data_IF_292739082179
#
_entry.id   IF_292739082179
#
_cell.length_a   1.000
_cell.length_b   1.000
_cell.length_c   1.000
_cell.angle_alpha   90.00
_cell.angle_beta   90.00
_cell.angle_gamma   90.00
#
_symmetry.space_group_name_H-M   'P 1'
#
loop_
_entity.id
_entity.type
_entity.pdbx_description
1 polymer ?
#
# COMPACT_ATOMS: atom_id res chain seq x y z
N UNK A 1 4.81 13.76 31.99
CA UNK A 1 5.40 12.46 31.49
C UNK A 1 4.40 11.45 30.97
N UNK A 2 4.40 10.59 29.96
CA UNK A 2 3.59 9.78 29.47
C UNK A 2 4.82 8.44 28.72
N UNK A 3 4.06 7.55 28.88
CA UNK A 3 5.17 6.81 28.63
C UNK A 3 4.76 6.12 26.72
N UNK A 4 6.25 5.80 26.08
CA UNK A 4 5.26 5.88 24.95
C UNK A 4 4.84 4.28 24.63
N UNK A 5 3.62 4.77 24.09
CA UNK A 5 2.51 2.99 23.72
C UNK A 5 3.11 2.10 22.74
N UNK A 6 4.38 2.60 21.68
CA UNK A 6 4.51 2.16 20.94
C UNK A 6 5.20 0.42 21.85
N UNK A 7 4.93 -0.51 20.85
CA UNK A 7 5.47 -1.68 21.51
C UNK A 7 6.63 -1.94 21.54
N UNK A 8 7.59 -2.11 22.69
CA UNK A 8 8.54 -2.28 23.32
C UNK A 8 9.43 -1.56 23.40
N UNK A 9 9.02 -0.29 22.96
CA UNK A 9 9.56 1.37 22.85
C UNK A 9 9.96 1.64 24.79
N UNK A 10 8.94 1.61 25.47
CA UNK A 10 9.18 1.86 26.38
C UNK A 10 10.03 3.47 27.22
N UNK A 11 10.09 3.82 26.13
CA UNK A 11 10.43 5.44 26.67
C UNK A 11 9.62 6.18 27.46
N UNK A 12 9.91 6.99 28.10
CA UNK A 12 9.31 8.48 28.99
C UNK A 12 9.28 9.69 28.22
N UNK A 13 8.49 10.33 27.87
CA UNK A 13 8.27 11.78 27.01
C UNK A 13 7.61 12.44 27.79
N UNK A 14 7.99 13.80 27.25
CA UNK A 14 7.45 14.71 27.89
C UNK A 14 6.20 15.04 26.77
N UNK A 15 4.83 14.86 27.57
CA UNK A 15 3.26 15.04 26.69
C UNK A 15 3.55 16.21 25.66
N UNK A 16 4.35 16.75 26.13
CA UNK A 16 4.51 18.39 25.10
C UNK A 16 5.17 17.99 23.54
N UNK A 17 6.25 16.90 23.97
CA UNK A 17 6.44 16.21 22.68
C UNK A 17 6.55 14.72 22.03
N UNK A 18 5.24 14.00 22.53
CA UNK A 18 4.57 13.07 21.99
C UNK A 18 4.01 13.56 20.92
N UNK A 19 3.60 12.28 20.21
CA UNK A 19 2.91 12.03 18.86
C UNK A 19 1.90 11.26 19.00
N UNK A 20 0.41 11.10 18.55
CA UNK A 20 -0.12 10.49 18.36
C UNK A 20 -0.71 9.55 17.01
N UNK A 21 -0.11 8.06 18.00
CA UNK A 21 -0.89 6.72 16.97
C UNK A 21 -2.51 6.50 16.83
N UNK A 22 -3.04 7.32 15.58
CA UNK A 22 -3.92 6.92 15.25
C UNK A 22 -4.44 5.61 14.99
N UNK A 23 -3.51 4.31 15.06
CA UNK A 23 -3.73 2.87 14.41
C UNK A 23 -3.60 2.55 16.12
N UNK A 24 -3.22 2.94 17.15
CA UNK A 24 -3.46 2.18 18.44
C UNK A 24 -4.02 3.06 19.54
N UNK A 25 -4.23 4.43 19.24
CA UNK A 25 -4.92 5.19 19.80
C UNK A 25 -4.29 5.50 21.11
N UNK A 26 -3.09 5.88 20.97
CA UNK A 26 -1.87 6.19 22.49
C UNK A 26 -0.93 7.01 21.82
N UNK A 27 -0.42 7.92 23.04
CA UNK A 27 0.57 8.28 22.76
C UNK A 27 2.14 8.09 22.45
N UNK A 28 2.71 8.05 21.47
CA UNK A 28 4.33 7.25 21.20
C UNK A 28 5.35 8.84 20.77
N UNK A 29 6.54 8.11 20.89
CA UNK A 29 7.62 9.14 21.02
C UNK A 29 8.10 9.75 19.47
N UNK A 30 8.41 10.59 18.95
CA UNK A 30 9.65 11.04 17.86
C UNK A 30 9.93 9.85 17.22
N UNK A 31 10.71 9.45 17.83
CA UNK A 31 11.16 8.07 17.11
C UNK A 31 10.67 6.83 16.52
N UNK A 32 9.78 6.63 17.75
CA UNK A 32 8.59 5.43 17.08
C UNK A 32 7.58 5.92 15.72
N UNK A 33 7.42 7.43 15.92
CA UNK A 33 6.73 7.79 15.20
C UNK A 33 7.73 7.89 13.69
N UNK A 34 8.54 8.53 13.58
CA UNK A 34 9.85 8.76 12.79
C UNK A 34 9.93 7.23 11.94
N UNK A 35 10.13 6.21 12.85
CA UNK A 35 10.71 5.16 12.53
C UNK A 35 9.34 4.47 11.53
N UNK A 36 8.36 4.33 12.20
CA UNK A 36 7.14 3.89 11.65
C UNK A 36 6.78 5.22 9.99
N UNK A 37 7.12 6.03 10.11
CA UNK A 37 6.72 6.22 8.50
C UNK A 37 7.62 6.04 7.88
N UNK A 38 8.85 5.90 8.08
CA UNK A 38 9.42 5.55 7.43
C UNK A 38 9.78 4.47 6.33
N UNK A 39 9.44 3.39 7.54
CA UNK A 39 9.23 1.93 7.04
C UNK A 39 7.52 1.85 6.56
N UNK A 40 7.14 2.78 6.18
CA UNK A 40 5.33 2.37 6.02
C UNK A 40 5.48 1.65 4.51
N UNK A 41 4.31 1.16 4.53
CA UNK A 41 3.68 0.87 3.10
C UNK A 41 3.17 1.94 2.58
N UNK A 42 3.22 1.93 1.21
CA UNK A 42 2.53 3.29 0.49
C UNK A 42 1.34 2.89 -0.12
N UNK A 43 0.29 3.27 -0.11
CA UNK A 43 -1.09 3.16 -1.00
C UNK A 43 -1.46 3.81 -1.83
N UNK A 44 -1.37 4.40 -3.60
CA UNK A 44 -1.62 5.37 -3.81
C UNK A 44 -2.51 4.17 -4.63
N UNK A 45 -4.10 5.25 -4.49
CA UNK A 45 -5.33 5.23 -4.92
C UNK A 45 -5.29 5.82 -6.43
N UNK A 46 -5.97 4.78 -7.65
CA UNK A 46 -6.17 6.06 -9.07
C UNK A 46 -7.42 5.87 -9.09
N UNK A 47 -8.29 6.61 -9.08
CA UNK A 47 -9.38 6.95 -9.52
C UNK A 47 -10.27 7.39 -10.92
N UNK A 48 -11.01 6.77 -11.99
CA UNK A 48 -11.39 6.99 -13.09
C UNK A 48 -11.73 8.35 -13.21
N UNK A 49 -12.29 9.14 -12.48
CA UNK A 49 -12.30 10.67 -12.87
C UNK A 49 -10.94 11.12 -12.37
N UNK A 50 -9.51 10.60 -12.50
CA UNK A 50 -8.79 11.21 -12.43
C UNK A 50 -8.23 11.94 -10.99
N UNK A 51 -8.72 11.65 -10.09
CA UNK A 51 -8.11 11.52 -8.62
C UNK A 51 -7.42 10.44 -8.48
N UNK A 52 -6.29 10.97 -7.42
CA UNK A 52 -5.29 10.37 -6.85
C UNK A 52 -5.07 10.51 -5.21
N UNK A 53 -5.02 9.67 -4.96
CA UNK A 53 -4.78 9.68 -3.46
C UNK A 53 -3.69 9.07 -2.76
N UNK A 54 -2.62 9.63 -1.83
CA UNK A 54 -1.73 8.68 -1.10
C UNK A 54 -2.37 8.87 0.15
N UNK A 55 -2.03 7.47 0.87
CA UNK A 55 -1.73 6.85 2.35
C UNK A 55 -0.53 6.28 2.34
N UNK A 56 -0.39 6.74 3.58
CA UNK A 56 1.22 5.83 4.38
C UNK A 56 0.50 4.88 5.33
N UNK A 57 1.11 3.90 5.45
CA UNK A 57 0.65 2.58 6.21
C UNK A 57 1.43 2.14 7.08
N UNK A 58 1.76 2.42 8.44
CA UNK A 58 2.95 2.04 9.27
C UNK A 58 1.98 1.07 10.34
N UNK A 59 2.76 0.39 11.48
CA UNK A 59 1.99 -0.60 12.19
C UNK A 59 1.03 0.35 13.63
N UNK A 60 1.60 1.87 13.37
CA UNK A 60 1.06 2.66 14.55
C UNK A 60 0.54 3.57 14.00
N UNK A 61 0.67 4.34 12.49
CA UNK A 61 0.48 5.56 12.06
C UNK A 61 0.04 5.32 10.69
N UNK A 62 -1.55 5.50 10.47
CA UNK A 62 -1.66 5.65 8.92
C UNK A 62 -1.96 7.24 8.35
N UNK A 63 -1.44 8.03 7.16
CA UNK A 63 -1.65 9.13 7.38
C UNK A 63 -1.87 9.15 5.59
N UNK A 64 -2.62 10.66 5.32
CA UNK A 64 -3.16 10.82 4.07
C UNK A 64 -1.35 11.44 3.38
N UNK A 65 -1.96 12.04 2.37
CA UNK A 65 -0.56 12.78 1.37
C UNK A 65 -0.33 14.32 2.06
N UNK A 66 -1.20 15.19 3.02
CA UNK A 66 -1.40 15.79 3.77
C UNK A 66 -1.02 15.47 5.34
N UNK A 67 -0.66 14.65 5.90
CA UNK A 67 -0.54 14.03 7.44
C UNK A 67 -1.84 14.16 8.05
N UNK A 68 -2.62 14.08 7.31
CA UNK A 68 -4.15 14.00 8.02
C UNK A 68 -4.12 12.53 8.12
N UNK A 69 -4.76 12.05 9.85
CA UNK A 69 -4.70 10.65 9.99
C UNK A 69 -6.08 10.21 9.01
N UNK A 70 -5.50 8.79 8.64
CA UNK A 70 -6.46 8.05 7.51
C UNK A 70 -6.96 6.59 8.44
N UNK A 71 -7.72 6.85 8.75
CA UNK A 71 -8.72 5.57 9.02
C UNK A 71 -7.90 4.12 8.62
N UNK A 72 -7.21 3.38 9.65
CA UNK A 72 -6.46 2.15 8.99
C UNK A 72 -7.34 0.77 8.71
N UNK A 73 -9.16 0.71 9.31
CA UNK A 73 -9.60 -0.41 9.19
C UNK A 73 -9.63 -1.04 7.97
N UNK A 74 -9.32 -0.40 6.77
CA UNK A 74 -9.68 -1.13 5.05
C UNK A 74 -8.70 -1.89 4.94
N UNK A 75 -7.37 -2.15 5.63
CA UNK A 75 -6.64 -2.48 5.55
C UNK A 75 -5.53 -3.56 6.82
N UNK A 76 -4.50 -4.67 6.32
CA UNK A 76 -4.18 -5.28 7.90
C UNK A 76 -3.07 -5.53 7.05
N UNK A 77 -1.66 -5.15 7.90
CA UNK A 77 -0.10 -5.40 7.23
C UNK A 77 0.76 -6.36 8.35
N UNK A 78 1.05 -6.83 7.55
CA UNK A 78 1.46 -8.36 8.34
C UNK A 78 3.21 -8.20 7.75
N UNK A 79 4.40 -8.41 8.63
CA UNK A 79 5.58 -8.59 8.64
C UNK A 79 5.72 -10.34 8.20
N UNK A 80 6.42 -10.64 7.30
CA UNK A 80 6.58 -11.92 6.48
C UNK A 80 8.19 -12.48 7.02
N UNK A 81 8.55 -12.56 7.62
CA UNK A 81 10.12 -13.01 8.10
C UNK A 81 10.27 -14.33 7.08
N UNK A 82 11.13 -14.10 5.80
CA UNK A 82 12.00 -15.22 5.44
C UNK A 82 13.32 -15.98 6.30
N UNK A 83 13.66 -14.96 7.34
CA UNK A 83 14.84 -15.43 8.06
C UNK A 83 14.95 -14.65 9.15
N UNK A 84 15.44 -14.48 10.44
CA UNK A 84 15.87 -14.46 11.45
C UNK A 84 15.95 -12.73 10.99
N UNK A 85 16.22 -12.32 10.35
CA UNK A 85 16.55 -10.56 10.12
C UNK A 85 16.04 -10.17 8.63
N UNK A 86 15.31 -10.98 7.73
CA UNK A 86 14.93 -10.69 6.65
C UNK A 86 13.38 -10.79 6.58
N UNK A 87 12.71 -10.29 5.79
CA UNK A 87 11.41 -10.45 5.58
C UNK A 87 11.28 -8.87 4.75
N UNK A 88 9.57 -9.10 4.42
CA UNK A 88 8.58 -8.03 3.81
C UNK A 88 7.31 -7.78 4.45
N UNK A 89 7.06 -6.66 4.14
CA UNK A 89 5.59 -6.65 5.08
C UNK A 89 4.28 -7.28 3.09
N UNK A 90 3.27 -7.37 4.01
CA UNK A 90 2.62 -7.85 2.84
C UNK A 90 1.29 -7.19 3.54
N UNK A 91 0.91 -6.17 2.77
CA UNK A 91 -0.30 -5.50 3.15
C UNK A 91 -1.89 -5.57 2.24
N UNK A 92 -2.78 -5.79 2.92
CA UNK A 92 -3.92 -6.73 2.22
C UNK A 92 -5.15 -5.84 2.64
N UNK A 93 -6.02 -5.74 1.49
CA UNK A 93 -7.34 -5.26 1.96
C UNK A 93 -8.05 -6.59 3.37
N UNK A 94 -9.41 -5.78 3.60
CA UNK A 94 -9.76 -6.41 4.62
C UNK A 94 -10.78 -6.85 4.52
N UNK A 95 -11.76 -6.94 3.03
CA UNK A 95 -12.49 -7.56 2.36
C UNK A 95 -12.99 -6.07 1.14
N UNK A 96 -13.68 -6.76 0.38
CA UNK A 96 -14.33 -6.41 -0.83
C UNK A 96 -13.58 -5.63 -2.39
N UNK A 97 -11.90 -6.25 -2.17
CA UNK A 97 -11.06 -6.04 -2.88
C UNK A 97 -10.57 -7.12 -3.29
N UNK A 98 -10.14 -7.56 -4.29
CA UNK A 98 -8.70 -8.56 -5.25
C UNK A 98 -7.79 -8.03 -5.38
N UNK A 99 -6.59 -8.79 -5.28
CA UNK A 99 -5.65 -8.71 -5.81
C UNK A 99 -5.67 -9.18 -7.25
N UNK A 100 -5.40 -8.66 -8.04
CA UNK A 100 -5.23 -8.96 -9.40
C UNK A 100 -3.73 -9.32 -10.34
N UNK A 101 -2.82 -8.50 -9.88
CA UNK A 101 -1.49 -8.37 -10.14
C UNK A 101 -0.73 -8.21 -8.64
N UNK A 102 0.15 -9.30 -9.09
CA UNK A 102 1.68 -8.69 -7.73
C UNK A 102 3.07 -8.87 -8.56
N UNK A 103 4.19 -7.92 -8.17
CA UNK A 103 5.57 -8.32 -8.50
C UNK A 103 6.63 -7.81 -7.35
N UNK A 104 8.05 -7.27 -7.96
CA UNK A 104 8.39 -7.30 -7.07
C UNK A 104 9.35 -6.18 -7.73
N UNK A 105 9.53 -5.32 -7.53
CA UNK A 105 10.41 -3.94 -8.05
C UNK A 105 11.99 -3.74 -7.31
N UNK A 106 12.87 -4.16 -8.45
CA UNK A 106 14.10 -3.93 -7.94
C UNK A 106 14.82 -3.02 -9.12
N UNK A 107 15.91 -2.37 -8.03
CA UNK A 107 16.51 -1.02 -8.33
C UNK A 107 17.06 -1.51 -9.80
N UNK A 108 16.81 -0.82 -10.70
CA UNK A 108 17.30 -0.48 -12.13
C UNK A 108 17.03 -1.87 -13.06
N UNK A 109 15.93 -2.45 -12.81
CA UNK A 109 15.18 -3.48 -13.35
C UNK A 109 13.76 -3.37 -14.13
N UNK A 110 13.77 -3.05 -15.46
CA UNK A 110 12.00 -2.73 -15.50
C UNK A 110 11.31 -3.79 -15.84
N UNK A 111 10.29 -3.91 -14.65
CA UNK A 111 9.44 -4.90 -14.16
C UNK A 111 7.86 -5.04 -14.73
N UNK A 112 7.48 -6.17 -15.37
CA UNK A 112 5.86 -5.65 -15.49
C UNK A 112 5.13 -5.02 -14.86
N UNK A 113 5.28 -5.74 -13.25
CA UNK A 113 4.92 -4.60 -12.37
C UNK A 113 4.71 -2.49 -12.42
N UNK A 114 5.85 -2.21 -12.49
CA UNK A 114 6.46 -1.56 -13.04
C UNK A 114 5.51 -0.48 -14.63
N UNK A 115 5.41 -2.00 -15.00
CA UNK A 115 4.94 -1.46 -16.47
C UNK A 115 3.35 -1.57 -16.50
N UNK A 116 2.20 -1.80 -15.37
CA UNK A 116 1.46 -1.82 -15.46
C UNK A 116 0.75 -0.86 -14.59
N UNK A 117 2.01 -0.17 -13.33
CA UNK A 117 1.96 1.06 -12.89
C UNK A 117 2.14 1.99 -13.72
N UNK A 118 2.18 2.26 -14.79
CA UNK A 118 2.79 3.68 -15.55
C UNK A 118 1.66 3.45 -16.24
N UNK A 119 1.06 2.15 -16.93
CA UNK A 119 -0.78 1.85 -17.65
C UNK A 119 -1.14 2.47 -16.90
N UNK A 120 -1.73 2.14 -15.54
CA UNK A 120 -2.59 2.65 -14.74
C UNK A 120 -2.88 4.52 -14.23
N UNK A 121 -1.43 4.70 -14.21
CA UNK A 121 -1.14 6.61 -14.18
C UNK A 121 -1.55 7.11 -15.50
N UNK A 122 -0.96 6.33 -16.45
CA UNK A 122 -1.72 7.53 -17.55
C UNK A 122 -2.89 7.52 -18.01
N UNK A 123 -3.73 6.13 -17.82
CA UNK A 123 -5.04 5.96 -17.60
C UNK A 123 -5.97 6.99 -17.03
N UNK A 124 -5.39 7.02 -15.69
CA UNK A 124 -5.88 7.79 -14.42
C UNK A 124 -5.83 8.97 -15.26
N UNK A 125 -4.37 9.64 -15.65
CA UNK A 125 -4.72 10.92 -16.11
C UNK A 125 -5.41 11.64 -17.61
N UNK A 126 -5.55 10.49 -17.87
CA UNK A 126 -5.77 10.58 -19.25
C UNK A 126 -7.95 10.41 -19.27
N UNK A 127 -8.25 9.76 -18.00
CA UNK A 127 -9.85 9.78 -17.72
C UNK A 127 -9.96 8.65 -18.26
N UNK A 128 -9.21 7.35 -18.68
CA UNK A 128 -9.50 6.25 -19.43
C UNK A 128 -9.29 4.91 -18.46
N UNK A 129 -8.96 5.32 -17.21
CA UNK A 129 -9.18 3.95 -16.59
C UNK A 129 -10.46 3.18 -15.91
N UNK A 130 -10.70 2.06 -16.22
CA UNK A 130 -12.11 1.77 -15.98
C UNK A 130 -12.38 1.75 -14.92
N UNK A 131 -11.80 1.39 -13.85
CA UNK A 131 -12.24 1.22 -12.23
C UNK A 131 -11.47 1.99 -11.67
N UNK A 132 -11.28 2.15 -10.12
CA UNK A 132 -10.17 2.45 -9.19
C UNK A 132 -9.82 1.21 -8.76
N UNK A 133 -8.30 1.80 -8.80
CA UNK A 133 -7.24 0.97 -8.58
C UNK A 133 -6.46 1.01 -7.58
N UNK A 134 -6.30 0.25 -6.54
CA UNK A 134 -5.31 0.79 -5.26
C UNK A 134 -3.86 -0.02 -5.59
N UNK A 135 -2.60 0.49 -5.66
CA UNK A 135 -1.57 0.06 -5.74
C UNK A 135 -0.65 0.44 -4.39
N UNK A 136 -0.21 -1.22 -4.13
CA UNK A 136 0.42 -0.88 -2.69
C UNK A 136 1.86 -1.30 -3.14
N UNK A 137 2.60 -0.65 -2.46
CA UNK A 137 3.79 -0.85 -2.38
C UNK A 137 4.49 -0.94 -1.42
N UNK A 138 5.11 -2.39 -0.83
CA UNK A 138 5.39 -2.57 0.86
C UNK A 138 6.54 -2.94 0.57
N UNK A 139 7.33 -2.09 1.86
CA UNK A 139 9.18 -2.22 2.23
C UNK A 139 9.43 -3.67 2.24
N UNK A 140 10.60 -3.61 1.57
CA UNK A 140 11.39 -5.29 2.34
C UNK A 140 12.25 -4.91 3.27
N UNK A 141 13.16 -5.92 3.42
CA UNK A 141 14.24 -5.71 4.40
C UNK A 141 16.04 -5.47 3.38
N UNK A 142 15.00 -5.68 1.97
CA UNK A 142 16.67 -5.03 0.86
C UNK A 142 16.02 -3.88 0.38
N UNK A 143 16.85 -2.72 0.34
CA UNK A 143 16.57 -1.43 0.62
C UNK A 143 16.64 -1.30 -1.30
N UNK A 144 17.08 -2.51 -1.84
CA UNK A 144 16.85 -1.92 -3.16
C UNK A 144 15.06 -3.16 -4.06
N UNK A 145 14.99 -3.59 -3.00
CA UNK A 145 13.13 -4.27 -3.65
C UNK A 145 12.19 -3.89 -2.51
N UNK A 146 10.87 -3.41 -3.17
CA UNK A 146 10.31 -3.17 -2.77
C UNK A 146 8.80 -4.42 -3.40
N UNK A 147 8.07 -4.90 -2.73
CA UNK A 147 7.12 -5.12 -3.19
C UNK A 147 5.94 -4.65 -3.70
N UNK A 148 4.95 -4.71 -4.96
CA UNK A 148 3.93 -4.30 -5.55
C UNK A 148 2.65 -5.20 -5.68
N UNK A 149 1.71 -4.61 -5.32
CA UNK A 149 0.20 -5.71 -5.45
C UNK A 149 -0.67 -4.30 -5.94
N UNK A 150 -1.63 -4.61 -7.11
CA UNK A 150 -2.51 -4.25 -7.67
C UNK A 150 -3.69 -4.59 -7.43
N UNK A 151 -5.04 -3.76 -6.60
CA UNK A 151 -5.85 -4.19 -5.99
C UNK A 151 -7.02 -3.77 -6.40
N UNK A 152 -8.19 -4.12 -6.98
CA UNK A 152 -9.65 -3.30 -7.48
C UNK A 152 -10.76 -4.18 -6.69
N UNK A 153 -11.68 -3.32 -6.96
CA UNK A 153 -13.13 -3.77 -6.28
C UNK A 153 -13.75 -5.02 -6.50
N UNK A 154 -13.92 -6.04 -6.03
CA UNK A 154 -13.71 -7.54 -6.16
C UNK A 154 -15.02 -7.44 -7.88
N UNK A 155 -15.99 -6.35 -7.67
CA UNK A 155 -16.74 -6.52 -9.06
C UNK A 155 -16.64 -6.00 -10.10
N UNK A 156 -15.36 -5.32 -10.07
CA UNK A 156 -14.13 -4.69 -11.22
C UNK A 156 -13.18 -5.56 -11.41
N UNK A 157 -13.23 -6.61 -11.20
CA UNK A 157 -11.74 -7.87 -11.14
C UNK A 157 -11.78 -8.01 -12.69
N UNK A 158 -13.00 -8.19 -13.28
CA UNK A 158 -12.89 -8.32 -14.91
C UNK A 158 -13.01 -7.47 -15.18
N UNK A 159 -13.67 -6.40 -15.36
CA UNK A 159 -13.38 -5.20 -16.11
C UNK A 159 -11.87 -5.09 -16.65
N UNK A 160 -11.19 -4.74 -15.07
CA UNK A 160 -9.78 -4.76 -14.95
C UNK A 160 -8.60 -5.67 -15.52
N UNK A 161 -9.38 -7.15 -15.78
CA UNK A 161 -8.71 -7.74 -16.56
C UNK A 161 -8.46 -7.95 -17.99
N UNK A 162 -9.85 -7.55 -18.72
CA UNK A 162 -9.86 -7.00 -19.71
C UNK A 162 -9.18 -6.09 -20.25
N UNK A 163 -9.06 -4.94 -19.71
CA UNK A 163 -8.61 -3.65 -19.97
C UNK A 163 -6.83 -4.21 -20.02
N UNK A 164 -6.45 -4.72 -19.17
CA UNK A 164 -5.20 -4.60 -18.86
C UNK A 164 -4.42 -6.04 -20.40
N UNK A 165 -5.46 -6.86 -20.48
CA UNK A 165 -4.95 -7.94 -20.76
C UNK A 165 -5.69 -7.89 -22.57
N UNK A 166 -6.30 -6.56 -23.08
CA UNK A 166 -6.95 -6.67 -24.05
C UNK A 166 -7.84 -7.65 -24.74
N UNK A 167 -8.90 -6.92 -25.66
CA UNK A 167 -9.95 -8.44 -25.83
C UNK A 167 -9.20 -9.38 -26.72
N UNK A 168 -8.27 -10.06 -26.83
CA UNK A 168 -7.46 -10.77 -27.38
C UNK A 168 -7.35 -12.21 -26.66
N UNK A 169 -7.46 -11.92 -25.43
CA UNK A 169 -7.76 -13.23 -24.57
C UNK A 169 -9.03 -13.98 -24.41
N UNK A 170 -10.20 -13.08 -24.44
CA UNK A 170 -11.31 -13.35 -24.37
C UNK A 170 -11.56 -13.88 -26.00
N UNK A 171 -10.93 -13.81 -27.03
CA UNK A 171 -11.25 -14.35 -28.18
C UNK A 171 -11.28 -15.57 -28.24
N UNK A 172 -10.76 -16.48 -27.65
CA UNK A 172 -10.27 -17.50 -27.16
C UNK A 172 -10.80 -18.40 -26.34
N UNK A 173 -11.66 -18.01 -25.45
CA UNK A 173 -12.53 -18.53 -24.22
C UNK A 173 -14.07 -18.71 -24.54
N UNK A 174 -14.12 -18.49 -25.61
CA UNK A 174 -15.46 -18.53 -26.30
C UNK A 174 -15.89 -19.87 -27.51
N UNK A 175 -14.37 -20.37 -27.27
CA UNK A 175 -14.03 -21.81 -28.84
C UNK A 175 -13.72 -23.19 -28.16
N UNK A 176 -14.38 -23.45 -27.21
CA UNK A 176 -14.08 -24.67 -26.54
C UNK A 176 -15.59 -25.61 -26.23
#
# INVERSE_FOLDING_TARGET
>A
MVKCGAPRCGEEIDDNYANYSNILEVQICEGCYQSDTEHASAITKFSPDGSVERVILGDLVAIGEYGDPVDASSWKREWRASSAWRGHYDTTFVSGWTEVEEDLLLWGERTEGQDLGVKIQTACEEGTLPCEVSVIADPTSNLFAQGISFWVRDADAMTFAVWVKGDAAYAGATSR
#
